data_IF_184129181696
#
_entry.id   IF_184129181696
#
_cell.length_a   1.000
_cell.length_b   1.000
_cell.length_c   1.000
_cell.angle_alpha   90.00
_cell.angle_beta   90.00
_cell.angle_gamma   90.00
#
_symmetry.space_group_name_H-M   'P 1'
#
loop_
_entity.id
_entity.type
_entity.pdbx_description
1 polymer ?
#
# COMPACT_ATOMS: atom_id res chain seq x y z
N UNK A 1 -19.23 8.14 7.50
CA UNK A 1 -16.86 8.26 7.84
C UNK A 1 -17.85 6.77 9.51
N UNK A 2 -17.08 5.67 9.01
CA UNK A 2 -16.91 5.02 10.33
C UNK A 2 -15.41 4.14 10.31
N UNK A 3 -15.21 4.82 12.44
CA UNK A 3 -14.15 4.83 12.81
C UNK A 3 -12.68 5.46 11.49
N UNK A 4 -13.08 6.63 11.17
CA UNK A 4 -12.04 6.62 10.38
C UNK A 4 -11.76 8.57 11.02
N UNK A 5 -10.72 8.80 11.09
CA UNK A 5 -10.41 10.11 11.54
C UNK A 5 -10.18 11.16 10.26
N UNK A 6 -10.82 11.09 9.37
CA UNK A 6 -10.44 12.44 7.92
C UNK A 6 -9.20 13.00 8.11
N UNK A 7 -8.42 12.26 8.01
CA UNK A 7 -6.95 12.44 8.15
C UNK A 7 -6.05 13.28 6.90
N UNK A 8 -5.32 14.15 6.89
CA UNK A 8 -4.85 15.06 5.63
C UNK A 8 -4.57 14.23 4.25
N UNK A 9 -3.74 12.31 4.53
CA UNK A 9 -3.44 12.43 3.23
C UNK A 9 -5.03 11.68 2.90
N UNK A 10 -6.01 11.08 3.46
CA UNK A 10 -7.17 11.04 2.80
C UNK A 10 -8.20 12.07 2.38
N UNK A 11 -8.31 13.35 2.94
CA UNK A 11 -8.87 14.68 2.78
C UNK A 11 -8.52 15.79 1.98
N UNK A 12 -7.25 15.50 1.57
CA UNK A 12 -6.09 16.77 0.57
C UNK A 12 -6.51 17.83 1.41
N UNK A 13 -7.27 19.12 0.86
CA UNK A 13 -7.51 20.10 1.17
C UNK A 13 -9.17 19.82 1.59
N UNK A 14 -9.44 20.14 3.04
CA UNK A 14 -10.79 20.10 3.79
C UNK A 14 -11.52 21.52 3.38
N UNK A 15 -11.30 22.31 2.55
CA UNK A 15 -12.35 23.36 2.17
C UNK A 15 -13.04 22.38 0.25
N UNK A 16 -12.44 21.65 0.17
CA UNK A 16 -12.74 20.96 -1.16
C UNK A 16 -13.56 19.85 -1.23
N UNK A 17 -13.01 18.95 0.51
CA UNK A 17 -13.67 17.94 0.70
C UNK A 17 -15.14 17.46 0.82
N UNK A 18 -15.29 16.83 -0.17
CA UNK A 18 -16.72 16.16 -0.09
C UNK A 18 -17.80 17.76 0.37
N UNK A 19 -17.83 18.32 -0.69
CA UNK A 19 -18.61 19.59 -0.28
C UNK A 19 -19.91 19.69 -0.63
N UNK A 20 -20.53 19.20 -0.96
CA UNK A 20 -21.89 18.54 -0.96
C UNK A 20 -22.58 17.26 -0.42
N UNK A 21 -21.52 16.77 0.50
CA UNK A 21 -21.69 16.00 1.26
C UNK A 21 -22.86 16.20 2.64
N UNK A 22 -23.69 15.40 3.22
CA UNK A 22 -24.18 15.21 4.42
C UNK A 22 -23.34 14.24 5.24
N UNK A 23 -22.72 14.67 6.40
CA UNK A 23 -21.86 13.96 6.92
C UNK A 23 -22.53 13.45 7.96
N UNK A 24 -22.21 11.75 8.11
CA UNK A 24 -22.41 10.90 9.38
C UNK A 24 -21.10 10.63 9.54
N UNK A 25 -20.55 11.13 10.51
CA UNK A 25 -19.34 10.68 11.39
C UNK A 25 -19.78 9.81 12.84
N UNK A 26 -19.27 8.54 12.78
CA UNK A 26 -19.04 7.58 13.80
C UNK A 26 -18.17 7.25 14.36
N UNK A 27 -17.69 7.45 15.58
CA UNK A 27 -15.76 7.48 16.20
C UNK A 27 -15.90 7.28 17.52
N UNK A 28 -15.45 6.26 18.26
CA UNK A 28 -15.42 6.19 19.77
C UNK A 28 -14.87 7.11 20.47
N UNK A 29 -13.80 7.87 20.35
CA UNK A 29 -12.95 9.13 20.65
C UNK A 29 -13.69 9.96 20.53
N UNK A 30 -14.56 10.98 21.31
CA UNK A 30 -15.19 12.14 21.10
C UNK A 30 -14.20 13.36 20.67
N UNK A 31 -12.68 12.98 20.78
CA UNK A 31 -11.98 14.27 20.61
C UNK A 31 -11.81 14.08 18.88
N UNK A 32 -12.27 13.01 18.31
CA UNK A 32 -12.03 13.22 16.34
C UNK A 32 -13.47 13.77 16.22
N UNK A 33 -14.31 13.81 16.98
CA UNK A 33 -15.80 15.09 16.03
C UNK A 33 -15.49 16.48 16.13
N UNK A 34 -15.39 16.69 14.44
CA UNK A 34 -15.46 18.25 14.40
C UNK A 34 -14.06 18.42 14.23
N UNK A 35 -12.69 17.72 14.59
CA UNK A 35 -11.27 17.99 14.35
C UNK A 35 -10.92 18.61 13.27
N UNK A 36 -11.47 17.86 12.18
CA UNK A 36 -11.22 18.01 10.77
C UNK A 36 -12.00 18.30 9.69
N UNK A 37 -13.44 17.76 9.99
CA UNK A 37 -14.50 17.55 9.25
C UNK A 37 -15.74 17.96 10.36
N UNK A 38 -16.64 19.10 10.30
CA UNK A 38 -17.26 18.91 11.29
C UNK A 38 -18.87 18.12 11.06
N UNK A 39 -19.00 17.03 10.92
CA UNK A 39 -20.48 16.13 10.94
C UNK A 39 -21.46 16.94 11.14
N UNK A 40 -22.48 16.85 10.19
CA UNK A 40 -23.68 16.92 10.95
C UNK A 40 -24.59 15.79 11.00
N UNK A 41 -24.64 15.05 11.93
CA UNK A 41 -24.57 14.05 12.43
C UNK A 41 -23.40 13.07 13.31
N UNK A 42 -23.44 13.46 14.65
CA UNK A 42 -21.75 12.70 16.08
C UNK A 42 -22.69 11.77 16.19
N UNK A 43 -22.23 10.25 15.90
CA UNK A 43 -22.68 9.15 16.90
C UNK A 43 -21.20 8.95 17.78
N UNK A 44 -21.05 9.01 19.25
CA UNK A 44 -20.31 8.58 19.92
C UNK A 44 -20.15 7.20 20.02
N UNK A 45 -19.16 6.20 19.84
CA UNK A 45 -19.97 4.49 20.76
C UNK A 45 -18.41 3.77 19.22
N UNK A 46 -18.36 2.66 19.92
CA UNK A 46 -18.09 1.38 19.10
C UNK A 46 -18.44 1.64 17.28
N UNK A 47 -17.68 1.70 16.53
CA UNK A 47 -18.37 1.60 15.37
C UNK A 47 -19.28 0.09 14.58
N UNK A 48 -18.89 -1.01 15.25
CA UNK A 48 -20.03 -2.08 14.94
C UNK A 48 -21.20 -2.01 15.69
N UNK A 49 -21.44 -1.82 16.93
CA UNK A 49 -22.37 -1.73 17.64
C UNK A 49 -23.25 0.11 17.13
N UNK A 50 -22.88 1.30 16.77
CA UNK A 50 -23.11 2.16 15.78
C UNK A 50 -24.40 1.62 14.67
N UNK A 51 -23.49 0.84 13.78
CA UNK A 51 -23.91 -0.16 12.57
C UNK A 51 -24.66 -1.20 12.93
N UNK A 52 -24.40 -1.41 13.73
CA UNK A 52 -25.60 -2.90 14.27
C UNK A 52 -27.27 -2.01 14.25
N UNK A 53 -27.28 -1.01 15.18
CA UNK A 53 -28.80 -0.15 15.65
C UNK A 53 -28.97 0.62 14.27
N UNK A 54 -27.85 1.02 13.65
CA UNK A 54 -28.76 1.60 12.02
C UNK A 54 -29.01 1.02 11.11
N UNK A 55 -28.42 -0.37 10.97
CA UNK A 55 -29.27 -1.43 10.06
C UNK A 55 -30.74 -1.96 10.88
N UNK A 56 -30.32 -2.18 12.19
CA UNK A 56 -32.00 -2.08 13.11
C UNK A 56 -33.28 -1.21 12.56
N UNK A 57 -33.00 0.05 12.97
CA UNK A 57 -34.04 0.94 12.41
C UNK A 57 -34.20 1.63 11.53
N UNK A 58 -33.23 1.31 10.41
CA UNK A 58 -33.38 1.22 8.68
C UNK A 58 -34.56 0.19 8.58
N UNK A 59 -34.36 -1.33 8.77
CA UNK A 59 -35.45 -2.17 8.91
C UNK A 59 -36.85 -1.89 9.11
N UNK A 60 -36.77 -1.66 10.83
CA UNK A 60 -37.84 -0.90 11.76
C UNK A 60 -38.41 -0.04 11.00
N UNK A 61 -38.15 0.71 10.51
CA UNK A 61 -38.43 2.38 9.49
C UNK A 61 -39.32 2.24 8.56
N UNK A 62 -39.08 0.89 7.87
CA UNK A 62 -39.79 0.17 6.93
C UNK A 62 -38.59 0.63 5.57
N UNK A 63 -37.40 0.91 5.51
CA UNK A 63 -36.42 0.88 4.94
C UNK A 63 -36.64 0.33 3.73
N UNK A 64 -36.81 1.21 2.41
CA UNK A 64 -36.94 0.96 0.73
C UNK A 64 -35.44 0.94 0.22
N UNK A 65 -35.51 0.32 -0.79
CA UNK A 65 -34.84 0.32 -1.45
C UNK A 65 -34.61 1.54 -2.34
N UNK A 66 -33.49 2.34 -2.16
CA UNK A 66 -33.42 3.48 -3.16
C UNK A 66 -32.99 3.06 -4.24
N UNK A 67 -33.54 3.55 -5.24
CA UNK A 67 -33.16 3.59 -6.74
C UNK A 67 -31.19 4.25 -6.68
N UNK A 68 -30.17 3.57 -7.04
CA UNK A 68 -29.07 4.20 -7.12
C UNK A 68 -28.05 3.66 -8.60
N UNK A 69 -29.01 3.24 -9.93
CA UNK A 69 -28.46 2.78 -11.07
C UNK A 69 -27.45 3.61 -11.44
N UNK A 70 -27.97 5.33 -11.55
CA UNK A 70 -27.35 6.16 -12.01
C UNK A 70 -26.00 6.25 -11.42
N UNK A 71 -26.11 6.40 -10.14
CA UNK A 71 -25.05 6.55 -8.95
C UNK A 71 -24.03 5.34 -9.53
N UNK A 72 -24.16 4.57 -9.41
CA UNK A 72 -23.45 3.14 -9.74
C UNK A 72 -23.15 3.61 -11.12
N UNK A 73 -23.47 3.83 -11.96
CA UNK A 73 -23.37 4.15 -13.62
C UNK A 73 -21.96 4.94 -13.33
N UNK A 74 -22.11 6.20 -12.82
CA UNK A 74 -20.92 7.07 -12.66
C UNK A 74 -19.83 6.59 -11.94
N UNK A 75 -20.34 5.69 -10.56
CA UNK A 75 -18.91 5.27 -10.45
C UNK A 75 -18.19 4.15 -11.46
N UNK A 76 -19.09 3.38 -11.88
CA UNK A 76 -18.59 2.27 -13.11
C UNK A 76 -17.82 2.97 -13.93
N UNK A 77 -18.22 3.93 -14.99
CA UNK A 77 -17.86 5.14 -15.71
C UNK A 77 -16.28 5.36 -15.11
N UNK A 78 -15.91 6.05 -13.88
CA UNK A 78 -15.10 6.69 -13.28
C UNK A 78 -13.65 5.54 -13.58
N UNK A 79 -14.34 3.91 -12.76
CA UNK A 79 -13.40 2.99 -12.59
C UNK A 79 -12.74 2.48 -14.01
N UNK A 80 -13.74 2.67 -15.19
CA UNK A 80 -13.44 2.11 -16.43
C UNK A 80 -12.19 3.19 -16.57
N UNK A 81 -12.77 4.43 -16.54
CA UNK A 81 -11.66 5.63 -17.36
C UNK A 81 -10.41 5.55 -16.73
N UNK A 82 -10.48 5.60 -15.16
CA UNK A 82 -9.28 5.93 -14.25
C UNK A 82 -8.41 4.31 -13.61
N UNK A 83 -8.36 2.99 -14.18
CA UNK A 83 -7.58 2.17 -13.84
C UNK A 83 -6.55 1.97 -13.28
N UNK A 84 -6.21 1.41 -12.15
CA UNK A 84 -4.43 1.43 -11.87
C UNK A 84 -3.95 0.99 -13.11
N UNK A 85 -2.79 1.94 -13.66
CA UNK A 85 -1.65 1.19 -14.96
C UNK A 85 -0.51 1.37 -14.62
N UNK A 86 0.39 0.19 -15.41
CA UNK A 86 2.05 0.75 -15.42
C UNK A 86 2.22 -0.67 -16.92
N UNK A 87 3.43 0.00 -17.38
CA UNK A 87 3.39 -1.15 -18.22
C UNK A 87 4.72 -1.68 -18.22
N UNK A 88 4.67 -3.13 -17.65
CA UNK A 88 6.00 -4.28 -17.36
C UNK A 88 6.19 -4.72 -19.20
N UNK A 89 7.84 -4.60 -19.14
CA UNK A 89 8.24 -4.69 -20.86
C UNK A 89 8.39 -6.21 -20.80
N UNK A 90 8.36 -6.90 -22.17
CA UNK A 90 7.59 -8.52 -22.10
C UNK A 90 8.90 -8.98 -21.81
N UNK A 91 10.37 -8.87 -22.08
CA UNK A 91 11.34 -9.62 -21.41
C UNK A 91 12.38 -8.22 -20.44
N UNK A 92 13.20 -8.62 -19.27
CA UNK A 92 14.31 -8.18 -18.84
C UNK A 92 13.88 -6.81 -17.78
N UNK A 93 14.63 -5.98 -17.92
CA UNK A 93 14.66 -4.73 -17.04
C UNK A 93 14.55 -3.59 -17.84
N UNK A 94 13.77 -2.54 -17.52
CA UNK A 94 13.15 -2.82 -16.08
C UNK A 94 12.13 -3.39 -15.16
N UNK A 95 12.33 -4.01 -14.39
CA UNK A 95 11.24 -4.57 -13.70
C UNK A 95 10.46 -4.36 -13.16
N UNK A 96 8.90 -3.68 -12.72
CA UNK A 96 8.00 -3.01 -12.25
C UNK A 96 8.11 -3.01 -11.14
N UNK A 97 7.66 -2.47 -10.27
CA UNK A 97 7.39 -2.95 -8.54
C UNK A 97 6.24 -3.22 -8.35
N UNK A 98 5.50 -2.51 -9.38
CA UNK A 98 3.57 -2.77 -9.60
C UNK A 98 3.38 -4.62 -10.04
N UNK A 99 4.38 -4.95 -11.30
CA UNK A 99 4.27 -6.43 -11.49
C UNK A 99 4.96 -7.24 -10.55
N UNK A 100 5.86 -7.01 -9.84
CA UNK A 100 6.13 -7.66 -8.50
C UNK A 100 5.10 -8.18 -7.29
N UNK A 101 4.19 -7.19 -7.24
CA UNK A 101 3.49 -7.34 -6.09
C UNK A 101 2.32 -7.53 -6.83
N UNK A 102 1.90 -7.75 -7.93
CA UNK A 102 0.71 -8.61 -8.48
C UNK A 102 1.32 -9.95 -8.53
N UNK A 103 2.23 -10.48 -8.88
CA UNK A 103 2.66 -11.41 -8.57
C UNK A 103 2.65 -12.64 -7.52
N UNK A 104 3.28 -11.65 -6.42
CA UNK A 104 3.28 -12.16 -4.94
C UNK A 104 1.40 -12.26 -4.63
N UNK A 105 0.40 -11.79 -5.31
CA UNK A 105 -0.37 -11.58 -4.68
C UNK A 105 -0.89 -12.93 -5.20
N UNK A 106 -1.02 -13.18 -6.57
CA UNK A 106 -1.82 -13.69 -7.29
C UNK A 106 -1.26 -15.56 -6.93
N UNK A 107 0.14 -15.55 -6.37
CA UNK A 107 0.56 -16.47 -5.86
C UNK A 107 0.87 -17.09 -4.20
N UNK A 108 0.17 -16.23 -3.78
CA UNK A 108 -0.25 -16.26 -2.60
C UNK A 108 -1.59 -16.64 -1.73
N UNK A 109 -1.90 -17.37 -1.23
CA UNK A 109 -3.46 -17.44 -0.12
C UNK A 109 -4.03 -16.10 -0.14
N UNK A 110 -5.21 -15.88 -0.27
CA UNK A 110 -6.01 -14.51 -0.79
C UNK A 110 -6.23 -14.18 1.02
N UNK A 111 -5.82 -14.86 1.95
CA UNK A 111 -6.35 -14.13 3.35
C UNK A 111 -4.13 -14.30 3.99
N UNK A 112 -3.01 -13.82 2.72
CA UNK A 112 -1.94 -13.85 3.00
C UNK A 112 -1.94 -12.34 4.23
N UNK A 113 -1.10 -12.05 5.13
CA UNK A 113 -0.81 -10.94 5.71
C UNK A 113 0.13 -10.66 4.86
N UNK A 114 -0.07 -9.17 4.93
CA UNK A 114 0.87 -8.38 4.40
C UNK A 114 1.13 -7.37 4.94
N UNK A 115 2.66 -6.73 5.38
CA UNK A 115 3.41 -5.89 6.37
C UNK A 115 3.70 -5.04 5.50
N UNK A 116 3.76 -3.65 5.41
CA UNK A 116 4.84 -2.96 4.66
C UNK A 116 5.57 -1.95 5.75
N UNK A 117 6.54 -1.63 4.62
CA UNK A 117 7.33 -0.35 5.26
C UNK A 117 7.19 0.80 5.23
N UNK A 118 7.51 1.56 4.73
CA UNK A 118 7.22 3.12 4.20
C UNK A 118 7.98 3.66 2.73
N UNK A 119 7.06 4.15 1.82
CA UNK A 119 7.23 4.72 1.03
C UNK A 119 6.96 4.74 -0.45
N UNK A 120 7.53 4.40 -1.39
CA UNK A 120 6.28 4.01 -2.38
C UNK A 120 6.10 2.68 -2.77
N UNK A 121 6.75 1.55 -1.99
CA UNK A 121 6.63 0.27 -2.18
C UNK A 121 5.07 0.13 -1.24
N UNK A 122 4.83 0.59 -0.23
CA UNK A 122 3.86 1.00 0.79
C UNK A 122 2.79 1.33 -0.42
N UNK A 123 3.25 2.68 -1.21
CA UNK A 123 1.35 2.70 -1.82
C UNK A 123 1.29 1.49 -2.70
N UNK A 124 2.36 1.01 -3.79
CA UNK A 124 2.51 0.24 -4.54
C UNK A 124 1.37 -0.99 -4.17
N UNK A 125 2.10 -1.54 -2.89
CA UNK A 125 1.38 -2.25 -2.29
C UNK A 125 -0.27 -2.32 -2.05
N UNK A 126 -0.95 -1.55 -1.26
CA UNK A 126 -1.59 -0.63 -1.18
C UNK A 126 -2.56 -0.35 -2.05
N UNK A 127 -2.23 -0.46 -3.24
CA UNK A 127 -2.79 -0.20 -5.21
C UNK A 127 -2.77 -1.48 -5.75
N UNK A 128 -1.96 -2.31 -5.26
CA UNK A 128 -1.82 -3.18 -6.12
C UNK A 128 -1.84 -4.84 -5.56
N UNK A 129 -2.77 -4.84 -4.09
CA UNK A 129 -2.93 -5.85 -3.72
C UNK A 129 -4.59 -5.90 -3.50
N UNK A 130 -4.69 -6.81 -3.14
CA UNK A 130 -6.55 -6.67 -2.62
C UNK A 130 -7.15 -7.44 -1.38
N UNK A 131 -7.53 -6.60 -0.45
CA UNK A 131 -7.38 -6.87 0.82
C UNK A 131 -9.02 -7.35 1.51
N UNK A 132 -9.52 -8.78 0.70
CA UNK A 132 -10.67 -8.85 0.92
C UNK A 132 -10.82 -9.63 2.76
N UNK A 133 -9.80 -9.76 2.97
CA UNK A 133 -9.81 -10.19 4.59
C UNK A 133 -9.52 -9.24 5.58
N UNK A 134 -10.23 -8.92 7.23
CA UNK A 134 -9.74 -7.98 7.99
C UNK A 134 -8.54 -8.81 8.63
N UNK A 135 -7.91 -7.83 8.91
CA UNK A 135 -6.32 -8.01 9.60
C UNK A 135 -5.58 -8.47 8.83
N UNK A 136 -5.45 -8.00 7.28
CA UNK A 136 -4.17 -8.49 6.45
C UNK A 136 -3.09 -7.51 5.97
N UNK A 137 -3.85 -6.30 6.32
CA UNK A 137 -3.29 -5.13 6.15
C UNK A 137 -2.33 -4.57 7.15
N UNK A 138 -1.15 -4.73 7.25
CA UNK A 138 -0.28 -3.66 8.68
C UNK A 138 0.88 -2.85 8.28
N UNK A 139 0.90 -2.01 8.47
CA UNK A 139 1.31 -1.03 7.88
C UNK A 139 1.81 0.41 9.15
N UNK A 140 2.60 1.14 8.36
CA UNK A 140 2.78 2.36 9.92
C UNK A 140 2.21 3.31 8.48
N UNK A 141 1.23 3.95 8.88
CA UNK A 141 0.45 5.01 8.64
C UNK A 141 0.49 6.46 8.85
N UNK A 142 0.04 6.50 9.98
CA UNK A 142 -0.04 7.78 10.95
C UNK A 142 1.20 8.24 11.48
N UNK A 143 1.69 7.58 11.73
CA UNK A 143 3.89 8.16 11.87
C UNK A 143 4.39 8.07 10.45
N UNK A 144 4.53 7.15 9.49
CA UNK A 144 5.16 6.38 8.68
C UNK A 144 6.42 6.00 9.36
N UNK A 145 6.80 5.18 10.30
CA UNK A 145 7.80 4.50 10.39
C UNK A 145 8.56 3.76 9.56
N UNK A 146 9.48 4.51 8.71
CA UNK A 146 10.93 3.30 8.19
C UNK A 146 11.20 2.80 9.33
N UNK A 147 11.54 1.04 8.80
CA UNK A 147 12.13 0.08 9.67
C UNK A 147 10.88 -0.64 10.36
N UNK A 148 9.62 -0.63 9.77
CA UNK A 148 8.45 -1.02 10.12
C UNK A 148 8.28 -2.71 10.12
N UNK A 149 8.13 -2.70 8.86
CA UNK A 149 8.11 -3.62 8.79
C UNK A 149 8.73 -5.23 8.64
N UNK A 150 10.00 -5.19 9.11
CA UNK A 150 10.24 -6.54 9.22
C UNK A 150 9.89 -7.09 10.72
N UNK A 151 9.93 -6.41 11.98
CA UNK A 151 9.71 -6.37 13.51
C UNK A 151 7.93 -6.87 13.26
N UNK A 152 7.19 -6.28 12.48
CA UNK A 152 5.93 -6.25 12.22
C UNK A 152 4.88 -7.44 11.69
N UNK A 153 5.94 -8.04 10.71
CA UNK A 153 6.03 -9.37 10.07
C UNK A 153 6.31 -10.53 10.98
N UNK A 154 7.57 -10.65 11.57
CA UNK A 154 7.83 -10.88 13.01
C UNK A 154 6.71 -11.13 13.69
N UNK A 155 5.87 -10.26 14.38
CA UNK A 155 4.50 -9.90 15.75
C UNK A 155 3.73 -10.77 14.52
N UNK A 156 3.20 -10.05 13.28
CA UNK A 156 1.94 -10.84 12.84
C UNK A 156 2.33 -12.37 12.94
N UNK A 157 3.23 -12.78 12.02
CA UNK A 157 3.54 -14.28 11.99
C UNK A 157 3.62 -15.11 12.93
N UNK A 158 3.80 -14.63 14.48
CA UNK A 158 4.05 -15.14 15.82
C UNK A 158 2.43 -15.05 15.82
N UNK A 159 1.99 -13.98 15.55
CA UNK A 159 0.50 -14.07 16.12
C UNK A 159 -0.81 -14.60 15.54
N UNK A 160 -0.34 -15.47 14.32
CA UNK A 160 -0.62 -15.81 13.43
C UNK A 160 0.11 -16.78 12.40
N UNK A 161 0.53 -18.32 13.33
CA UNK A 161 1.55 -19.05 13.18
C UNK A 161 1.18 -19.66 11.59
N UNK A 162 -0.17 -20.19 11.23
CA UNK A 162 -0.86 -20.66 10.20
C UNK A 162 -1.16 -20.16 8.82
N UNK A 163 -1.16 -18.90 9.07
CA UNK A 163 -1.29 -17.61 7.95
C UNK A 163 0.06 -17.36 7.19
N UNK A 164 -0.07 -17.07 6.04
CA UNK A 164 1.28 -16.98 4.92
C UNK A 164 1.44 -15.35 5.62
N UNK A 165 2.86 -14.52 5.71
CA UNK A 165 3.28 -13.43 5.86
C UNK A 165 4.15 -13.14 4.78
N UNK A 166 3.44 -12.08 4.52
CA UNK A 166 4.89 -11.35 3.76
C UNK A 166 4.84 -10.09 3.86
N UNK A 167 6.23 -9.76 4.49
CA UNK A 167 6.30 -8.39 4.54
C UNK A 167 7.38 -7.56 2.93
N UNK A 168 6.61 -6.12 2.45
CA UNK A 168 7.02 -5.21 1.23
C UNK A 168 7.66 -4.81 2.08
N UNK A 169 8.93 -4.48 1.58
CA UNK A 169 10.09 -3.62 2.53
C UNK A 169 10.92 -2.80 1.04
N UNK A 170 11.12 -1.41 1.10
CA UNK A 170 12.06 -0.63 0.28
C UNK A 170 13.58 -1.10 0.86
N UNK A 171 14.50 -1.06 0.14
CA UNK A 171 15.91 -1.38 0.37
C UNK A 171 16.48 -0.32 1.58
N UNK A 172 15.88 1.14 1.45
CA UNK A 172 16.46 1.96 2.62
C UNK A 172 15.54 1.83 4.07
N UNK A 173 14.34 0.82 4.07
CA UNK A 173 12.96 0.70 5.18
C UNK A 173 13.96 -0.49 5.67
N UNK A 174 14.19 -1.68 5.08
CA UNK A 174 14.99 -2.56 5.61
C UNK A 174 16.28 -2.45 5.95
N UNK A 175 16.71 -1.80 5.68
CA UNK A 175 18.27 -1.42 6.27
C UNK A 175 18.04 -0.77 7.28
N UNK A 176 16.88 -0.27 7.88
CA UNK A 176 16.74 0.51 9.82
C UNK A 176 16.68 -0.58 10.56
N UNK A 177 15.86 -1.99 10.39
CA UNK A 177 15.86 -3.37 11.16
C UNK A 177 16.19 -4.17 11.09
N UNK A 178 16.80 -4.59 9.31
CA UNK A 178 17.20 -5.88 8.95
C UNK A 178 17.76 -6.79 10.05
N UNK A 179 18.72 -5.74 10.94
CA UNK A 179 18.75 -7.35 12.55
C UNK A 179 18.32 -8.35 13.12
N UNK A 180 16.80 -7.64 12.97
CA UNK A 180 15.57 -8.51 13.34
C UNK A 180 15.67 -9.83 12.70
N UNK A 181 16.21 -10.30 11.87
CA UNK A 181 16.20 -11.23 11.14
C UNK A 181 16.55 -12.20 11.80
N UNK A 182 17.96 -11.87 12.77
CA UNK A 182 18.21 -12.82 13.27
C UNK A 182 17.36 -13.47 14.74
N UNK A 183 16.97 -12.69 15.07
CA UNK A 183 15.48 -12.57 15.80
C UNK A 183 14.08 -13.94 15.11
N UNK A 184 13.89 -13.92 14.19
CA UNK A 184 13.22 -14.16 12.95
C UNK A 184 13.66 -16.13 13.09
N UNK A 185 15.17 -16.09 12.44
CA UNK A 185 15.73 -17.28 12.31
C UNK A 185 15.67 -18.08 13.92
N UNK A 186 16.11 -17.40 14.79
CA UNK A 186 16.83 -17.66 15.90
C UNK A 186 15.06 -18.30 17.08
N UNK A 187 14.18 -17.55 16.45
CA UNK A 187 12.80 -18.25 16.94
C UNK A 187 11.82 -19.07 16.14
N UNK A 188 12.45 -19.54 14.90
CA UNK A 188 12.18 -20.23 13.70
C UNK A 188 10.94 -19.62 13.50
N UNK A 189 10.50 -18.21 13.04
CA UNK A 189 9.19 -17.95 12.82
C UNK A 189 9.72 -17.66 10.93
N UNK A 190 8.67 -18.15 10.10
CA UNK A 190 9.20 -18.24 8.74
C UNK A 190 8.24 -17.07 8.26
N UNK A 191 8.86 -15.86 8.37
CA UNK A 191 8.24 -15.09 7.35
C UNK A 191 8.97 -14.77 6.13
N UNK A 192 8.42 -14.42 5.19
CA UNK A 192 8.72 -13.77 3.91
C UNK A 192 9.05 -12.32 3.73
N UNK A 193 10.28 -11.90 2.91
CA UNK A 193 10.38 -10.44 2.69
C UNK A 193 10.64 -10.48 1.39
N UNK A 194 9.78 -9.43 0.85
CA UNK A 194 9.98 -8.66 -0.39
C UNK A 194 10.77 -7.21 -0.30
N UNK A 195 12.13 -7.53 -0.68
CA UNK A 195 12.50 -5.79 -0.72
C UNK A 195 12.00 -5.75 -2.28
N UNK A 196 11.58 -4.75 -2.45
CA UNK A 196 11.68 -3.67 -3.68
C UNK A 196 12.50 -2.71 -3.84
N UNK A 197 13.73 -2.97 -3.77
CA UNK A 197 14.90 -2.58 -4.48
C UNK A 197 15.59 -1.40 -5.51
N UNK A 198 15.25 -0.32 -5.25
CA UNK A 198 15.30 0.75 -6.34
C UNK A 198 16.38 1.66 -6.32
N UNK A 199 17.44 1.32 -5.04
CA UNK A 199 18.57 2.29 -4.80
C UNK A 199 18.71 3.76 -4.02
N UNK A 200 16.81 3.84 -3.84
CA UNK A 200 16.72 5.02 -3.24
C UNK A 200 15.34 4.81 -2.23
N UNK A 201 15.80 6.38 -1.57
CA UNK A 201 14.77 6.63 -1.23
C UNK A 201 13.66 7.17 -1.49
N UNK A 202 12.68 6.23 -2.26
CA UNK A 202 12.36 6.64 -3.45
C UNK A 202 10.66 7.58 -3.58
N UNK A 203 10.25 7.52 -2.94
CA UNK A 203 8.83 8.53 -2.31
C UNK A 203 10.02 10.41 -2.24
N UNK A 204 10.89 10.55 -1.45
CA UNK A 204 11.56 11.11 -1.30
C UNK A 204 11.92 11.98 -2.94
N UNK A 205 12.35 11.11 -3.36
CA UNK A 205 13.30 10.91 -4.91
C UNK A 205 11.99 11.54 -5.69
N UNK A 206 10.68 10.72 -5.93
CA UNK A 206 9.74 11.22 -6.45
C UNK A 206 9.34 13.05 -6.14
N UNK A 207 9.06 13.17 -4.64
CA UNK A 207 8.92 14.61 -4.56
C UNK A 207 10.22 15.46 -5.28
N UNK A 208 11.33 15.29 -5.22
CA UNK A 208 12.24 15.98 -5.52
C UNK A 208 12.61 16.25 -7.21
N UNK A 209 12.31 15.43 -7.80
CA UNK A 209 11.54 15.32 -9.29
C UNK A 209 10.15 16.06 -9.53
N UNK A 210 8.70 16.19 -8.82
CA UNK A 210 8.29 16.77 -9.28
C UNK A 210 8.12 18.23 -8.90
N UNK A 211 8.85 18.56 -7.39
CA UNK A 211 8.47 20.01 -6.54
C UNK A 211 10.45 20.42 -6.83
N UNK A 212 11.20 20.06 -7.30
CA UNK A 212 12.69 20.50 -7.02
C UNK A 212 13.01 20.30 -7.81
N UNK A 213 12.91 20.32 -9.07
CA UNK A 213 13.95 20.27 -9.79
C UNK A 213 15.14 19.66 -10.20
N UNK A 214 14.44 18.05 -9.83
CA UNK A 214 15.13 16.55 -9.74
C UNK A 214 17.04 17.40 -8.95
N UNK A 215 16.63 17.65 -8.31
CA UNK A 215 17.58 18.05 -7.19
C UNK A 215 17.73 17.03 -6.17
N UNK A 216 18.44 16.07 -6.65
CA UNK A 216 18.61 14.58 -5.93
C UNK A 216 19.89 14.94 -4.56
N UNK A 217 19.08 15.15 -2.99
CA UNK A 217 19.47 15.59 -2.18
C UNK A 217 19.66 14.50 -1.12
N UNK A 218 20.53 13.79 -0.63
CA UNK A 218 20.71 12.25 -0.06
C UNK A 218 19.64 11.26 0.02
N UNK A 219 19.02 11.18 -1.00
CA UNK A 219 17.73 10.36 -1.67
C UNK A 219 18.78 8.88 -2.52
N UNK A 220 19.61 8.76 -2.76
CA UNK A 220 20.73 8.10 -3.26
C UNK A 220 21.39 6.99 -2.16
N UNK A 221 21.40 5.87 -1.98
CA UNK A 221 21.67 4.82 -1.29
C UNK A 221 22.27 4.10 -2.28
N UNK A 222 22.67 2.88 -2.59
CA UNK A 222 23.75 1.98 -3.22
C UNK A 222 23.09 0.89 -4.06
N UNK A 223 23.04 0.63 -5.61
CA UNK A 223 22.63 -0.62 -5.77
C UNK A 223 23.61 -1.52 -5.27
N UNK A 224 24.22 -2.01 -4.92
CA UNK A 224 25.48 -3.19 -4.87
C UNK A 224 25.58 -3.19 -3.33
N UNK A 225 24.90 -2.02 -3.01
CA UNK A 225 25.75 -2.49 -1.08
C UNK A 225 24.43 -1.63 -0.07
N UNK A 226 23.88 -2.61 0.73
CA UNK A 226 24.54 -3.88 1.35
C UNK A 226 24.11 -4.87 0.20
N UNK A 227 25.07 -6.41 0.07
CA UNK A 227 24.46 -6.96 -0.69
C UNK A 227 23.23 -8.23 0.14
N UNK A 228 22.14 -7.38 0.12
CA UNK A 228 21.26 -8.29 1.18
C UNK A 228 20.72 -9.41 0.67
N UNK A 229 21.24 -10.63 0.12
CA UNK A 229 21.25 -11.83 0.10
C UNK A 229 22.20 -12.10 0.91
N UNK A 230 23.48 -11.82 1.07
CA UNK A 230 24.88 -12.54 1.69
C UNK A 230 24.47 -12.22 3.14
N UNK A 231 23.39 -10.56 3.35
CA UNK A 231 22.84 -10.05 4.79
C UNK A 231 22.10 -11.32 5.48
N UNK A 232 21.06 -11.61 4.42
CA UNK A 232 20.12 -12.84 4.68
C UNK A 232 20.76 -14.01 5.30
N UNK A 233 21.31 -14.51 4.93
CA UNK A 233 22.10 -15.63 4.47
C UNK A 233 23.09 -15.84 6.16
N UNK A 234 23.85 -14.87 5.93
CA UNK A 234 24.44 -14.38 7.20
C UNK A 234 23.66 -14.36 8.54
N UNK A 235 22.27 -14.51 8.82
CA UNK A 235 21.34 -13.48 9.75
C UNK A 235 20.40 -15.11 10.04
N UNK A 236 20.86 -16.31 8.93
CA UNK A 236 20.46 -17.60 9.39
C UNK A 236 18.88 -17.41 8.36
N UNK A 237 18.51 -16.50 7.56
CA UNK A 237 17.67 -17.03 6.54
C UNK A 237 18.16 -17.70 5.27
N UNK A 238 16.80 -17.76 4.37
CA UNK A 238 17.28 -17.96 2.89
C UNK A 238 17.41 -16.99 1.97
N UNK A 239 17.87 -16.05 1.53
CA UNK A 239 18.14 -15.11 0.72
C UNK A 239 18.16 -15.36 -1.40
N UNK A 240 17.38 -14.73 -1.48
CA UNK A 240 17.03 -14.83 -3.49
C UNK A 240 17.56 -13.41 -3.72
N UNK A 241 17.98 -13.44 -5.48
CA UNK A 241 17.97 -12.09 -6.09
C UNK A 241 17.27 -12.35 -7.00
N UNK A 242 16.33 -10.96 -7.41
CA UNK A 242 16.06 -11.29 -8.74
C UNK A 242 15.72 -10.02 -9.49
N UNK A 243 16.39 -10.29 -10.74
CA UNK A 243 17.23 -9.10 -11.54
C UNK A 243 16.18 -9.00 -13.08
N UNK A 244 15.52 -9.91 -12.54
CA UNK A 244 14.34 -9.40 -13.99
C UNK A 244 12.90 -10.03 -13.93
N UNK A 245 11.75 -9.77 -14.71
CA UNK A 245 10.87 -10.17 -14.55
C UNK A 245 10.30 -12.02 -14.90
N UNK A 246 11.22 -12.78 -15.38
CA UNK A 246 10.88 -14.02 -15.56
C UNK A 246 11.38 -14.64 -14.17
N UNK A 247 12.12 -13.97 -13.30
CA UNK A 247 12.60 -14.76 -12.23
C UNK A 247 11.89 -14.82 -11.26
N UNK A 248 11.39 -13.67 -11.35
CA UNK A 248 9.93 -12.94 -10.65
C UNK A 248 9.31 -14.94 -9.97
N UNK A 249 8.27 -15.05 -10.53
CA UNK A 249 7.89 -16.16 -10.46
C UNK A 249 8.19 -17.50 -9.94
N UNK A 250 9.27 -17.93 -10.09
CA UNK A 250 10.05 -18.78 -9.80
C UNK A 250 10.82 -18.87 -8.21
N UNK A 251 11.21 -17.63 -8.18
CA UNK A 251 11.49 -16.93 -6.69
C UNK A 251 10.39 -16.85 -5.54
N UNK A 252 9.16 -16.19 -5.98
CA UNK A 252 8.08 -16.30 -5.05
C UNK A 252 7.71 -17.72 -5.15
N UNK A 253 7.86 -18.73 -6.60
CA UNK A 253 7.33 -19.84 -5.95
C UNK A 253 8.56 -20.61 -4.52
N UNK A 254 9.80 -20.73 -4.93
CA UNK A 254 10.34 -20.84 -3.95
C UNK A 254 10.52 -20.23 -2.56
N UNK A 255 10.65 -18.91 -2.10
CA UNK A 255 10.24 -18.80 -1.36
C UNK A 255 8.75 -19.18 -0.29
N UNK A 256 7.65 -19.49 -1.01
CA UNK A 256 6.61 -19.80 -0.65
C UNK A 256 7.04 -21.22 0.33
N UNK A 257 7.40 -22.25 -1.13
CA UNK A 257 7.95 -23.93 -0.09
C UNK A 257 8.82 -23.26 1.04
N UNK A 258 9.68 -22.43 1.25
CA UNK A 258 10.28 -22.34 2.40
C UNK A 258 9.72 -22.11 3.65
N UNK A 259 9.56 -23.21 4.42
CA UNK A 259 8.64 -22.67 5.62
C UNK A 259 9.28 -23.30 7.23
N UNK A 260 10.67 -23.64 6.73
CA UNK A 260 11.57 -23.87 7.43
C UNK A 260 12.48 -22.75 8.63
N UNK A 261 12.24 -21.80 8.00
CA UNK A 261 13.15 -20.76 8.11
C UNK A 261 12.44 -19.16 7.39
N UNK A 262 13.17 -17.88 7.69
CA UNK A 262 12.76 -16.93 7.06
C UNK A 262 13.31 -16.87 5.56
N UNK A 263 12.91 -16.16 4.87
CA UNK A 263 13.37 -16.33 3.22
C UNK A 263 13.06 -14.32 3.14
N UNK A 264 14.53 -13.93 2.56
CA UNK A 264 14.53 -12.63 2.19
C UNK A 264 14.57 -12.78 0.70
N UNK A 265 13.74 -11.71 -0.58
CA UNK A 265 14.05 -11.77 -1.60
C UNK A 265 14.13 -10.50 -1.97
N UNK A 266 15.40 -9.89 -2.55
CA UNK A 266 15.59 -9.02 -3.56
C UNK A 266 15.66 -8.83 -4.61
N UNK A 267 14.54 -8.15 -4.69
CA UNK A 267 13.82 -7.59 -6.29
C UNK A 267 14.34 -6.62 -6.42
N UNK A 268 15.40 -6.49 -7.87
CA UNK A 268 15.96 -5.54 -8.41
C UNK A 268 14.90 -4.56 -9.49
N UNK A 269 14.00 -3.59 -9.06
CA UNK A 269 13.04 -2.70 -9.52
C UNK A 269 13.42 -1.22 -10.58
N UNK A 270 13.15 -0.90 -11.35
CA UNK A 270 13.27 0.23 -11.98
C UNK A 270 13.28 1.13 -10.98
N UNK A 271 14.29 2.20 -11.21
CA UNK A 271 14.62 2.90 -9.93
C UNK A 271 13.94 4.12 -10.65
N UNK A 272 13.38 4.76 -11.49
CA UNK A 272 12.67 5.59 -12.03
C UNK A 272 11.25 6.01 -11.46
N UNK A 273 10.49 4.13 -11.34
CA UNK A 273 8.82 4.72 -10.96
C UNK A 273 8.30 5.44 -10.18
N UNK A 274 7.35 6.04 -10.74
CA UNK A 274 6.25 6.96 -9.49
C UNK A 274 5.06 6.37 -9.26
N UNK A 275 4.86 6.82 -7.92
CA UNK A 275 3.53 6.42 -7.19
C UNK A 275 2.45 7.14 -8.17
N UNK A 276 1.55 6.68 -8.80
CA UNK A 276 0.44 7.50 -9.47
C UNK A 276 -0.72 6.23 -9.11
N UNK A 277 -2.16 6.96 -9.35
CA UNK A 277 -2.47 8.54 -9.11
C UNK A 277 -2.27 8.94 -7.96
N UNK A 278 -1.80 10.45 -8.09
CA UNK A 278 -1.47 11.17 -6.91
C UNK A 278 -2.17 12.43 -6.45
N UNK A 279 -2.70 13.36 -5.44
CA UNK A 279 -2.90 14.48 -5.07
C UNK A 279 -1.89 14.77 -4.83
N UNK A 280 -1.62 16.11 -5.20
CA UNK A 280 -0.26 17.46 -4.31
C UNK A 280 -0.95 17.39 -3.06
N UNK A 281 0.05 18.26 -2.28
CA UNK A 281 -0.80 18.18 -0.98
C UNK A 281 -1.26 19.73 -0.98
N UNK A 282 -2.24 19.64 -0.11
CA UNK A 282 -2.68 21.04 -0.29
C UNK A 282 -3.66 21.29 -1.21
N UNK A 283 -4.19 20.03 -2.83
CA UNK A 283 -5.10 19.99 -3.58
C UNK A 283 -6.46 19.50 -3.06
N UNK A 284 -7.06 19.46 -4.44
CA UNK A 284 -9.01 18.86 -4.40
C UNK A 284 -8.31 17.54 -4.94
N UNK A 285 -9.38 16.57 -4.08
CA UNK A 285 -9.54 15.13 -4.83
C UNK A 285 -9.66 15.17 -6.04
N UNK A 286 -10.23 16.08 -6.09
CA UNK A 286 -9.96 16.14 -8.38
C UNK A 286 -9.46 17.01 -8.69
N UNK A 287 -8.14 17.06 -7.81
CA UNK A 287 -7.16 17.39 -9.14
C UNK A 287 -5.94 16.31 -9.01
N UNK A 288 -6.16 15.38 -9.47
CA UNK A 288 -5.75 13.80 -9.61
C UNK A 288 -5.01 14.30 -10.69
N UNK A 289 -3.56 13.68 -10.28
CA UNK A 289 -2.17 13.10 -11.52
C UNK A 289 -2.31 11.93 -11.62
N UNK A 290 -2.53 11.54 -13.09
CA UNK A 290 -2.78 10.21 -13.46
C UNK A 290 -1.37 9.20 -13.90
N UNK A 291 0.22 10.57 -14.05
CA UNK A 291 0.98 9.60 -14.18
C UNK A 291 0.81 9.65 -16.59
N UNK A 292 1.88 9.23 -16.52
CA UNK A 292 2.08 9.19 -17.91
C UNK A 292 1.33 8.35 -18.76
N UNK A 293 0.96 7.26 -18.45
CA UNK A 293 -0.04 6.30 -18.75
C UNK A 293 -1.17 6.54 -18.85
N UNK A 294 -1.71 6.82 -17.65
CA UNK A 294 -3.08 7.85 -17.32
C UNK A 294 -3.42 8.76 -18.24
N UNK A 295 -2.86 9.91 -18.29
CA UNK A 295 -2.21 10.83 -19.62
C UNK A 295 -2.28 10.37 -20.85
N UNK A 296 -1.81 9.46 -21.21
CA UNK A 296 -1.55 8.86 -22.53
C UNK A 296 -3.47 8.58 -22.63
N UNK A 297 -4.16 7.52 -22.09
CA UNK A 297 -5.13 6.88 -22.38
C UNK A 297 -6.12 8.14 -22.15
N UNK A 298 -6.19 8.86 -21.27
CA UNK A 298 -7.08 10.41 -21.04
C UNK A 298 -7.11 11.02 -22.67
N UNK A 299 -5.73 11.02 -23.32
CA UNK A 299 -5.62 11.44 -24.29
C UNK A 299 -6.36 10.60 -25.56
N UNK A 300 -6.29 9.51 -25.47
CA UNK A 300 -6.76 8.51 -26.32
C UNK A 300 -8.23 8.91 -26.13
N UNK A 301 -8.90 8.75 -25.17
CA UNK A 301 -10.43 8.71 -25.24
C UNK A 301 -10.80 10.04 -25.21
N UNK A 302 -10.30 10.91 -26.03
CA UNK A 302 -10.84 12.16 -25.74
C UNK A 302 -11.39 13.20 -24.64
N UNK A 303 -11.02 12.34 -23.27
CA UNK A 303 -11.25 13.21 -21.82
C UNK A 303 -10.45 14.14 -21.55
N UNK A 304 -9.97 15.33 -21.98
CA UNK A 304 -9.36 16.25 -21.52
C UNK A 304 -9.40 16.38 -20.23
N UNK A 305 -8.40 16.10 -19.17
CA UNK A 305 -8.13 16.58 -17.75
C UNK A 305 -8.81 17.76 -17.54
N UNK A 306 -9.60 18.37 -16.78
CA UNK A 306 -10.20 19.28 -16.59
C UNK A 306 -9.14 20.07 -15.75
#
# INVERSE_FOLDING_TARGET
>A
NLGARFDDRVTGNTEFFAPDAKIIHVDIDPAEHGKVRLPDVAIQGDALHALEALIEEYETSGGSEVDRSEWKSTISGWQEQHPLQYEQADSGFPLKPQFVLEQLRDNTPDDTIVVAGVGQHQMWASQFWKFDHPYTWVNSGGLGTMGFAVPAAIGAKAGQPNRTVWAIDGDGCFQMTAQELITAAAENIPVKIAILNNAYLGMVRQWQELFYDERYSEVYLSPDHPDYVGWAEAMGCAGIRVESAEEVLSAIEKANAINDRPVVIDFRVDAFEKVYPMVPAGGSNDDIILGPEGDADAKAKGSAPS
#
